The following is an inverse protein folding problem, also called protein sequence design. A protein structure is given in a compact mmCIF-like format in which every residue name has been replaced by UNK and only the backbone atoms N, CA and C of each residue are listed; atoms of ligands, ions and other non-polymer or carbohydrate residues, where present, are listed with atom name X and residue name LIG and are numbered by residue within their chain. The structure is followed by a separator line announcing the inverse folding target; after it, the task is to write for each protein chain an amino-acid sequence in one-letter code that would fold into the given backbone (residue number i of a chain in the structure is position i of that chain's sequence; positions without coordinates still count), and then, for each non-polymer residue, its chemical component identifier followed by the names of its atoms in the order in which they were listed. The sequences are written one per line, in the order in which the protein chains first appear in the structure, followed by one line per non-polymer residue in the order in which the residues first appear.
data_IF_066464298330
#
_entry.id   IF_066464298330
#
_cell.length_a   1.000
_cell.length_b   1.000
_cell.length_c   1.000
_cell.angle_alpha   90.00
_cell.angle_beta   90.00
_cell.angle_gamma   90.00
#
_symmetry.space_group_name_H-M   'P 1'
#
loop_
_entity.id
_entity.type
_entity.pdbx_description
1 polymer ?
#
# COMPACT_ATOMS: atom_id res chain seq x y z
N UNK A 1 48.58 -8.74 -43.03
CA UNK A 1 49.20 -9.21 -42.03
C UNK A 1 49.91 -8.06 -40.84
N UNK A 2 49.44 -8.42 -39.81
CA UNK A 2 50.11 -8.17 -38.24
C UNK A 2 50.69 -7.12 -37.61
N UNK A 3 49.61 -6.55 -36.95
CA UNK A 3 49.65 -7.04 -35.59
C UNK A 3 50.44 -6.36 -34.73
N UNK A 4 50.18 -5.50 -33.40
CA UNK A 4 50.84 -5.59 -31.98
C UNK A 4 51.31 -4.58 -31.60
N UNK A 5 51.09 -3.91 -30.49
CA UNK A 5 51.25 -3.81 -29.07
C UNK A 5 52.10 -2.62 -28.42
N UNK A 6 51.69 -2.16 -27.25
CA UNK A 6 51.36 -1.84 -25.84
C UNK A 6 51.56 -0.50 -25.70
N UNK A 7 50.72 -0.18 -24.63
CA UNK A 7 50.98 0.73 -23.52
C UNK A 7 50.72 2.09 -23.53
N UNK A 8 49.92 3.05 -22.96
CA UNK A 8 49.57 3.00 -21.39
C UNK A 8 49.88 4.51 -20.91
N UNK A 9 48.94 5.69 -20.44
CA UNK A 9 48.99 5.81 -19.17
C UNK A 9 48.13 6.74 -19.07
N UNK A 10 46.18 6.72 -18.83
CA UNK A 10 46.15 8.04 -17.91
C UNK A 10 45.81 8.97 -18.16
N UNK A 11 44.81 9.23 -19.03
CA UNK A 11 43.61 10.36 -18.64
C UNK A 11 42.64 9.62 -17.75
N UNK A 12 42.35 10.20 -16.35
CA UNK A 12 41.55 9.72 -15.24
C UNK A 12 40.36 10.29 -16.29
N UNK A 13 39.08 9.76 -16.23
CA UNK A 13 38.01 10.37 -16.83
C UNK A 13 37.29 10.63 -15.42
N UNK A 14 37.44 11.90 -14.33
CA UNK A 14 36.66 12.46 -13.73
C UNK A 14 35.02 11.86 -13.88
N UNK A 15 34.69 10.96 -13.28
CA UNK A 15 33.23 10.65 -12.99
C UNK A 15 32.66 11.58 -12.17
N UNK A 16 32.08 12.53 -12.98
CA UNK A 16 31.37 13.45 -12.56
C UNK A 16 30.35 12.73 -11.07
N UNK A 17 30.37 13.34 -10.12
CA UNK A 17 29.98 12.72 -9.20
C UNK A 17 28.57 14.02 -8.89
N UNK A 18 26.97 13.35 -9.26
CA UNK A 18 25.97 13.50 -9.00
C UNK A 18 25.75 14.47 -8.01
N UNK A 19 25.36 15.59 -7.69
CA UNK A 19 24.82 16.41 -6.60
C UNK A 19 23.60 15.48 -6.05
N UNK A 20 23.99 15.36 -4.36
CA UNK A 20 23.18 14.31 -3.81
C UNK A 20 22.19 14.85 -3.52
N UNK A 21 21.16 15.20 -3.93
CA UNK A 21 19.68 16.10 -3.80
C UNK A 21 19.21 15.35 -2.52
N UNK A 22 19.10 16.07 -0.98
CA UNK A 22 17.83 15.50 -0.46
C UNK A 22 16.81 16.20 -0.79
N UNK A 23 15.52 16.00 0.07
CA UNK A 23 14.66 16.44 0.31
C UNK A 23 14.16 17.59 -0.94
N UNK A 24 15.43 18.26 -2.10
CA UNK A 24 15.33 19.60 -2.28
C UNK A 24 14.50 19.58 -3.63
N UNK A 25 13.83 20.12 -4.39
CA UNK A 25 12.81 20.67 -4.95
C UNK A 25 13.24 20.95 -6.41
N UNK A 26 12.65 20.61 -7.12
CA UNK A 26 13.17 20.26 -8.97
C UNK A 26 12.18 21.21 -9.66
N UNK A 27 12.38 22.17 -10.21
CA UNK A 27 11.57 22.74 -10.97
C UNK A 27 11.24 21.84 -12.27
N UNK A 28 10.16 22.34 -13.40
CA UNK A 28 9.42 21.73 -13.90
C UNK A 28 10.74 21.67 -15.34
N UNK A 29 10.94 22.98 -15.38
CA UNK A 29 12.47 23.05 -16.69
C UNK A 29 13.55 22.36 -16.41
N UNK A 30 13.87 21.74 -15.22
CA UNK A 30 15.22 20.87 -14.73
C UNK A 30 14.62 19.53 -14.93
N UNK A 31 13.30 19.09 -14.48
CA UNK A 31 12.87 17.76 -15.17
C UNK A 31 12.81 17.30 -16.39
N UNK A 32 12.73 18.21 -17.23
CA UNK A 32 12.56 17.94 -18.18
C UNK A 32 14.21 17.55 -18.86
N UNK A 33 15.19 18.31 -18.32
CA UNK A 33 16.58 18.01 -18.77
C UNK A 33 16.98 16.19 -18.08
N UNK A 34 16.39 16.85 -17.29
CA UNK A 34 16.45 14.98 -16.45
C UNK A 34 15.74 14.09 -16.97
N UNK A 35 14.82 14.49 -17.76
CA UNK A 35 14.73 13.42 -18.54
C UNK A 35 14.66 13.12 -20.20
N UNK A 36 15.50 14.02 -20.29
CA UNK A 36 16.28 13.93 -21.68
C UNK A 36 17.67 12.71 -21.47
N UNK A 37 17.33 12.15 -20.55
CA UNK A 37 18.82 11.10 -20.91
C UNK A 37 18.00 9.73 -20.55
N UNK A 38 19.16 8.73 -21.05
CA UNK A 38 18.05 7.55 -21.10
C UNK A 38 18.10 6.63 -19.58
N UNK A 39 17.97 7.34 -18.49
CA UNK A 39 17.95 6.35 -17.39
C UNK A 39 16.46 7.07 -16.73
N UNK A 40 16.15 5.92 -16.53
CA UNK A 40 14.34 5.67 -15.46
C UNK A 40 15.14 7.12 -14.11
N UNK A 41 14.29 7.68 -14.13
CA UNK A 41 13.96 8.70 -12.95
C UNK A 41 12.71 8.69 -11.99
N UNK A 42 12.98 8.69 -10.84
CA UNK A 42 11.74 8.76 -9.88
C UNK A 42 11.89 9.81 -9.15
N UNK A 43 10.23 10.01 -9.17
CA UNK A 43 9.72 11.67 -9.19
C UNK A 43 8.49 11.32 -7.92
N UNK A 44 9.01 12.04 -6.71
CA UNK A 44 7.83 12.57 -5.62
C UNK A 44 7.25 13.70 -6.14
N UNK A 45 5.73 13.52 -5.93
CA UNK A 45 5.10 15.13 -5.98
C UNK A 45 4.42 15.28 -4.44
N UNK A 46 4.61 16.48 -3.75
CA UNK A 46 4.14 16.73 -2.68
C UNK A 46 3.67 17.95 -2.29
N UNK A 47 2.92 18.14 -1.56
CA UNK A 47 2.11 19.31 -1.26
C UNK A 47 2.84 19.74 0.17
N UNK A 48 3.61 20.94 -0.37
CA UNK A 48 4.56 21.42 1.22
C UNK A 48 3.35 22.15 2.38
N UNK A 49 3.76 23.13 3.50
CA UNK A 49 2.84 23.19 4.40
C UNK A 49 2.56 24.45 4.45
N UNK A 50 3.37 25.39 3.66
CA UNK A 50 3.83 26.75 3.64
C UNK A 50 2.76 27.98 2.76
N UNK A 51 1.73 28.48 3.02
CA UNK A 51 1.84 30.07 1.77
C UNK A 51 3.21 30.41 1.67
N UNK A 52 3.95 30.69 0.86
CA UNK A 52 5.04 31.84 1.03
C UNK A 52 4.01 32.99 0.82
N UNK A 53 4.19 33.72 2.00
CA UNK A 53 3.24 35.10 2.12
C UNK A 53 3.99 35.74 1.11
N UNK A 54 3.14 35.83 -0.16
CA UNK A 54 3.48 37.19 -1.64
C UNK A 54 1.95 37.60 -1.26
N UNK A 55 2.14 38.23 -0.70
CA UNK A 55 1.41 39.66 -1.31
C UNK A 55 1.34 40.57 0.21
N UNK A 56 2.25 41.38 0.91
CA UNK A 56 1.76 42.23 1.50
C UNK A 56 1.06 43.72 0.51
N UNK A 57 0.25 43.79 0.55
CA UNK A 57 -0.52 44.99 -0.10
C UNK A 57 -1.98 44.74 -0.01
N UNK A 58 -2.69 45.78 0.41
CA UNK A 58 -3.75 46.32 0.62
C UNK A 58 -4.27 45.26 1.79
N UNK A 59 -4.27 46.34 3.10
CA UNK A 59 -4.84 46.26 4.50
C UNK A 59 -5.77 47.38 4.16
N UNK A 60 -7.19 47.16 3.68
CA UNK A 60 -7.99 47.93 3.82
C UNK A 60 -9.64 47.37 3.98
N UNK A 61 -10.16 47.52 5.11
CA UNK A 61 -11.70 47.28 5.46
C UNK A 61 -12.41 45.98 4.86
N UNK A 62 -12.76 44.98 5.45
CA UNK A 62 -14.00 44.87 6.40
C UNK A 62 -13.88 43.58 7.05
N UNK A 63 -13.82 44.51 8.65
CA UNK A 63 -13.61 43.61 9.51
C UNK A 63 -15.10 43.69 9.79
N UNK A 64 -17.02 42.77 9.55
CA UNK A 64 -17.38 42.50 10.40
C UNK A 64 -18.65 41.77 9.78
N UNK A 65 -18.45 40.84 8.37
CA UNK A 65 -19.18 40.04 8.17
C UNK A 65 -18.86 38.56 7.83
N UNK A 66 -17.58 38.26 7.91
CA UNK A 66 -16.94 37.07 7.74
C UNK A 66 -17.22 35.79 8.90
N UNK A 67 -17.58 36.34 10.05
CA UNK A 67 -17.81 35.72 11.41
C UNK A 67 -18.90 34.58 10.97
N UNK A 68 -19.79 34.87 10.58
CA UNK A 68 -21.21 33.70 10.55
C UNK A 68 -21.28 33.07 9.21
N UNK A 69 -19.99 33.03 8.25
CA UNK A 69 -20.06 31.87 6.86
C UNK A 69 -19.29 31.34 7.03
N UNK A 70 -18.36 30.95 7.94
CA UNK A 70 -16.79 29.81 8.58
C UNK A 70 -17.59 28.88 8.96
N UNK A 71 -18.82 28.45 9.05
CA UNK A 71 -19.33 27.31 9.32
C UNK A 71 -20.48 26.51 9.21
N UNK A 72 -20.67 27.18 7.84
CA UNK A 72 -22.22 26.33 7.72
C UNK A 72 -21.59 25.99 5.72
N UNK A 73 -20.42 25.22 5.05
CA UNK A 73 -20.14 24.38 3.82
C UNK A 73 -19.98 23.16 4.15
N UNK A 74 -20.34 21.91 4.48
CA UNK A 74 -19.55 20.80 4.68
C UNK A 74 -18.51 20.33 3.52
N UNK A 75 -18.50 20.84 2.18
CA UNK A 75 -17.65 20.74 0.96
C UNK A 75 -16.40 21.64 1.27
N UNK A 76 -16.23 22.35 1.95
CA UNK A 76 -15.40 23.09 2.19
C UNK A 76 -14.41 22.49 3.52
N UNK A 77 -15.44 22.19 4.32
CA UNK A 77 -14.93 21.82 5.54
C UNK A 77 -14.03 19.68 5.32
N UNK A 78 -15.00 19.07 4.42
CA UNK A 78 -14.20 18.17 3.19
C UNK A 78 -12.97 18.23 3.27
N UNK A 79 -12.85 19.50 1.98
CA UNK A 79 -11.55 19.89 1.04
C UNK A 79 -10.20 20.01 1.84
N UNK A 80 -10.79 20.97 3.55
CA UNK A 80 -10.04 21.12 4.24
C UNK A 80 -8.84 19.98 5.43
N UNK A 81 -9.82 18.92 5.55
CA UNK A 81 -9.56 18.08 6.12
C UNK A 81 -9.09 17.12 5.16
N UNK A 82 -9.41 16.85 3.53
CA UNK A 82 -7.91 16.10 2.75
C UNK A 82 -7.08 16.80 3.05
N UNK A 83 -6.97 17.98 2.66
CA UNK A 83 -5.80 19.24 2.58
C UNK A 83 -4.83 18.65 3.93
N UNK A 84 -5.19 18.52 5.20
CA UNK A 84 -4.53 18.21 6.05
C UNK A 84 -3.94 16.36 5.85
N UNK A 85 -4.79 15.74 5.82
CA UNK A 85 -4.46 14.35 5.65
C UNK A 85 -3.49 13.99 4.67
N UNK A 86 -3.19 14.76 3.55
CA UNK A 86 -1.91 14.43 2.46
C UNK A 86 -0.92 14.90 3.01
N UNK A 87 -0.91 16.46 3.45
CA UNK A 87 0.50 17.22 4.30
C UNK A 87 0.78 15.91 5.34
N UNK A 88 0.19 14.97 6.05
CA UNK A 88 0.41 14.50 6.70
C UNK A 88 1.10 13.30 6.73
N UNK A 89 0.89 12.88 5.27
CA UNK A 89 1.52 11.71 4.27
C UNK A 89 2.45 12.34 3.67
N UNK A 90 2.37 13.24 3.02
CA UNK A 90 3.91 13.95 2.47
C UNK A 90 4.98 14.08 3.60
N UNK A 91 4.71 14.11 4.82
CA UNK A 91 5.26 14.26 6.03
C UNK A 91 6.28 12.95 6.38
N UNK A 92 5.24 11.55 6.20
CA UNK A 92 5.83 10.33 6.35
C UNK A 92 6.52 10.18 5.47
N UNK A 93 6.24 10.36 4.04
CA UNK A 93 7.21 9.85 2.97
C UNK A 93 8.91 10.71 2.83
N UNK A 94 8.66 11.71 3.63
CA UNK A 94 9.82 12.68 3.64
C UNK A 94 11.28 11.59 3.76
N UNK A 95 11.59 11.13 5.12
CA UNK A 95 12.37 9.87 5.82
C UNK A 95 12.53 9.31 4.61
N UNK A 96 11.43 8.73 3.89
CA UNK A 96 11.50 7.13 3.69
C UNK A 96 12.37 7.58 1.92
N UNK A 97 11.98 8.68 1.37
CA UNK A 97 12.79 9.14 0.19
C UNK A 97 13.96 9.65 -0.10
N UNK A 98 14.58 10.33 1.01
CA UNK A 98 16.06 10.33 1.29
C UNK A 98 16.49 9.04 1.29
N UNK A 99 16.28 8.10 1.87
CA UNK A 99 16.66 6.60 1.60
C UNK A 99 16.53 6.35 0.44
N UNK A 100 15.53 6.81 -0.59
CA UNK A 100 15.49 6.39 -1.53
C UNK A 100 16.60 6.92 -2.84
N UNK A 101 16.83 8.40 -2.28
CA UNK A 101 17.87 9.50 -3.06
C UNK A 101 19.45 8.58 -2.51
N UNK A 102 19.39 8.17 -1.46
CA UNK A 102 20.79 7.51 -1.37
C UNK A 102 21.13 6.54 -2.14
N UNK A 103 19.88 5.68 -2.34
CA UNK A 103 20.16 4.38 -3.53
C UNK A 103 19.75 4.37 -4.70
N UNK A 104 19.29 4.97 -4.92
CA UNK A 104 18.30 5.40 -6.39
C UNK A 104 19.50 6.74 -7.29
N UNK A 105 19.29 5.76 -8.42
CA UNK A 105 21.14 7.52 -8.79
C UNK A 105 20.01 8.99 -9.39
N UNK A 106 18.80 8.78 -9.51
CA UNK A 106 18.06 9.55 -10.22
C UNK A 106 16.45 9.75 -9.55
N UNK A 107 16.82 10.90 -8.66
CA UNK A 107 15.01 11.10 -8.01
C UNK A 107 14.90 12.75 -8.19
N UNK A 108 13.96 13.18 -8.17
CA UNK A 108 13.45 13.95 -8.51
C UNK A 108 12.23 14.38 -7.76
N UNK A 109 12.00 15.90 -6.60
CA UNK A 109 10.67 16.43 -6.03
C UNK A 109 9.89 17.39 -6.76
N UNK A 110 8.62 17.17 -6.74
CA UNK A 110 8.24 18.71 -7.36
C UNK A 110 7.06 18.80 -6.05
N UNK A 111 7.00 19.96 -6.00
CA UNK A 111 5.54 20.41 -4.88
C UNK A 111 4.73 20.93 -6.09
N UNK A 112 3.56 20.49 -5.75
CA UNK A 112 1.96 20.88 -6.24
C UNK A 112 1.71 22.19 -6.03
N UNK A 113 1.95 22.64 -4.40
CA UNK A 113 2.06 23.75 -4.35
C UNK A 113 2.13 25.10 -5.27
N UNK A 114 3.52 24.96 -5.46
CA UNK A 114 3.96 25.94 -5.66
C UNK A 114 4.06 25.58 -7.97
N UNK A 115 3.88 24.35 -8.61
CA UNK A 115 3.76 24.16 -9.51
C UNK A 115 2.39 23.09 -9.66
N UNK A 116 1.45 23.74 -9.70
CA UNK A 116 -0.11 22.96 -9.82
C UNK A 116 -0.54 22.64 -11.52
N UNK A 117 -0.05 23.49 -12.44
CA UNK A 117 -0.29 23.14 -13.71
C UNK A 117 0.54 22.04 -13.99
N UNK A 118 1.65 21.89 -13.62
CA UNK A 118 2.85 20.76 -14.20
C UNK A 118 2.25 19.59 -13.39
N UNK A 119 1.38 19.43 -12.03
CA UNK A 119 0.99 17.98 -11.20
C UNK A 119 -0.27 18.12 -11.95
N UNK A 120 -1.53 18.79 -12.44
CA UNK A 120 -2.54 18.52 -13.18
C UNK A 120 -2.32 17.86 -14.48
N UNK A 121 -0.96 18.35 -15.25
CA UNK A 121 -0.73 17.70 -16.50
C UNK A 121 -0.19 16.24 -16.69
N UNK A 122 0.60 15.92 -15.61
CA UNK A 122 0.83 14.54 -15.23
C UNK A 122 -0.25 13.89 -14.20
N UNK A 123 -1.46 14.62 -14.14
CA UNK A 123 -2.62 13.69 -13.74
C UNK A 123 -2.23 13.16 -11.74
N UNK A 124 -1.60 14.30 -10.88
CA UNK A 124 -1.62 14.40 -10.02
C UNK A 124 -2.95 14.78 -9.16
N UNK A 125 -3.23 13.43 -8.60
CA UNK A 125 -4.69 14.08 -7.74
C UNK A 125 -4.58 14.01 -6.63
N UNK A 126 -3.76 13.22 -6.19
CA UNK A 126 -3.54 12.62 -4.21
C UNK A 126 -2.55 13.15 -4.00
N UNK A 127 -1.99 13.42 -3.19
CA UNK A 127 -0.34 13.50 -2.45
C UNK A 127 -0.42 12.44 -1.19
N UNK A 128 0.70 12.22 -1.37
CA UNK A 128 2.10 12.42 -2.20
C UNK A 128 1.58 11.47 -3.32
N UNK A 129 2.42 11.88 -4.09
CA UNK A 129 2.26 10.54 -5.79
C UNK A 129 3.78 10.23 -6.13
N UNK A 130 4.55 9.26 -5.86
CA UNK A 130 5.17 8.64 -6.99
C UNK A 130 4.64 8.49 -7.85
N UNK A 131 5.94 8.27 -8.89
CA UNK A 131 6.26 8.15 -10.26
C UNK A 131 7.92 7.61 -10.76
N UNK A 132 7.40 7.17 -11.86
CA UNK A 132 8.69 6.52 -12.50
C UNK A 132 8.88 7.20 -13.90
N UNK A 133 9.91 7.88 -14.30
CA UNK A 133 9.78 8.55 -15.25
C UNK A 133 10.84 7.36 -16.68
N UNK A 134 10.06 6.66 -17.35
CA UNK A 134 11.10 5.50 -18.28
C UNK A 134 11.62 6.58 -19.46
N UNK A 135 12.46 5.42 -20.37
CA UNK A 135 13.27 6.07 -21.77
C UNK A 135 11.74 6.16 -22.17
N UNK A 136 11.51 7.19 -23.26
CA UNK A 136 10.22 7.28 -24.91
C UNK A 136 9.04 7.57 -23.76
N UNK A 137 9.50 8.71 -22.83
CA UNK A 137 8.35 9.57 -21.70
C UNK A 137 7.19 8.52 -21.23
N UNK A 138 7.26 7.20 -21.17
CA UNK A 138 6.30 6.39 -20.55
C UNK A 138 6.97 6.55 -19.31
N UNK A 139 5.43 7.40 -18.44
CA UNK A 139 5.32 7.52 -17.10
C UNK A 139 4.66 6.32 -16.37
N UNK A 140 5.08 5.42 -15.32
CA UNK A 140 4.43 4.57 -14.66
C UNK A 140 3.94 5.04 -13.19
N UNK A 141 2.95 5.23 -12.28
CA UNK A 141 2.21 5.66 -11.25
C UNK A 141 2.56 3.92 -10.12
N UNK A 142 3.16 4.84 -9.17
CA UNK A 142 3.15 3.36 -7.98
C UNK A 142 2.12 4.03 -7.10
N UNK A 143 1.57 3.01 -6.41
CA UNK A 143 0.48 2.69 -5.87
C UNK A 143 1.11 1.71 -4.70
N UNK A 144 2.30 1.36 -4.21
CA UNK A 144 2.05 0.66 -3.50
C UNK A 144 2.86 1.14 -1.95
N UNK A 145 3.54 0.50 -0.69
CA UNK A 145 3.96 0.61 0.11
C UNK A 145 4.79 2.35 0.04
N UNK A 146 4.37 3.40 1.22
CA UNK A 146 5.62 4.65 0.77
C UNK A 146 6.71 4.65 1.81
N UNK A 147 7.22 3.38 1.47
CA UNK A 147 8.67 3.04 1.93
C UNK A 147 9.74 2.81 1.08
N UNK A 148 10.89 3.08 1.62
CA UNK A 148 12.57 3.31 0.62
C UNK A 148 12.43 1.97 -0.23
N UNK A 149 12.48 0.96 0.18
CA UNK A 149 12.57 -0.82 -0.31
C UNK A 149 11.61 -1.18 -1.27
N UNK A 150 10.22 -0.66 -1.11
CA UNK A 150 9.74 -0.95 -2.17
C UNK A 150 9.41 0.06 -3.03
N UNK A 151 9.57 1.31 -2.71
CA UNK A 151 9.65 2.38 -3.86
C UNK A 151 11.27 2.04 -4.98
N UNK A 152 11.71 1.07 -4.74
CA UNK A 152 13.21 1.19 -5.28
C UNK A 152 13.36 -0.19 -5.89
N UNK A 153 12.62 -1.41 -5.36
CA UNK A 153 12.46 -2.36 -6.09
C UNK A 153 11.39 -2.26 -7.23
N UNK A 154 10.33 -1.62 -7.37
CA UNK A 154 9.42 -1.05 -8.27
C UNK A 154 10.28 -0.40 -9.42
N UNK A 155 11.08 0.73 -9.05
CA UNK A 155 11.89 1.29 -10.13
C UNK A 155 12.58 0.10 -10.53
N UNK A 156 13.21 -0.46 -10.30
CA UNK A 156 14.00 -1.55 -10.80
C UNK A 156 13.45 -2.90 -11.70
N UNK A 157 12.51 -3.24 -11.16
CA UNK A 157 11.46 -3.92 -12.07
C UNK A 157 10.57 -3.08 -13.04
N UNK A 158 9.97 -1.40 -13.05
CA UNK A 158 9.91 -1.36 -14.45
C UNK A 158 10.87 -1.03 -15.69
N UNK A 159 12.07 -1.33 -15.45
CA UNK A 159 13.07 -0.66 -16.20
C UNK A 159 13.34 -2.09 -16.62
N UNK A 160 13.24 -2.92 -16.19
CA UNK A 160 13.46 -4.21 -16.98
C UNK A 160 12.57 -5.72 -16.32
N UNK A 161 11.57 -5.55 -16.88
CA UNK A 161 10.01 -5.86 -17.16
C UNK A 161 10.17 -7.38 -17.25
N UNK A 162 11.66 -8.06 -17.61
CA UNK A 162 11.84 -9.47 -17.74
C UNK A 162 13.51 -9.49 -17.65
N UNK A 163 13.60 -10.42 -16.99
CA UNK A 163 15.17 -10.61 -16.28
C UNK A 163 16.06 -12.20 -17.42
N UNK A 164 16.97 -12.18 -17.93
CA UNK A 164 17.06 -13.42 -18.23
C UNK A 164 18.05 -13.57 -17.32
N UNK A 165 17.40 -15.45 -17.02
CA UNK A 165 18.25 -16.34 -16.04
C UNK A 165 18.50 -17.94 -16.58
N UNK A 166 19.38 -17.88 -15.84
CA UNK A 166 20.37 -19.26 -15.89
C UNK A 166 20.76 -19.98 -14.85
N UNK A 167 21.07 -21.05 -15.41
CA UNK A 167 21.06 -22.08 -13.92
C UNK A 167 21.87 -21.62 -13.11
N UNK A 168 22.63 -20.84 -13.27
CA UNK A 168 23.99 -20.55 -12.18
C UNK A 168 23.13 -19.12 -11.61
N UNK A 169 22.38 -18.19 -12.09
CA UNK A 169 22.23 -17.40 -11.09
C UNK A 169 20.36 -17.60 -10.96
N UNK A 170 20.39 -18.86 -11.22
CA UNK A 170 18.59 -18.89 -10.56
C UNK A 170 18.13 -18.67 -9.12
N UNK A 171 19.26 -19.48 -8.32
CA UNK A 171 18.79 -18.83 -6.83
C UNK A 171 18.57 -17.92 -6.40
N UNK A 172 19.71 -16.44 -7.10
CA UNK A 172 19.93 -15.76 -6.59
C UNK A 172 18.49 -14.65 -7.01
N UNK A 173 18.06 -15.29 -8.66
CA UNK A 173 17.00 -14.40 -9.44
C UNK A 173 15.82 -14.45 -8.22
N UNK A 174 15.40 -16.15 -7.76
CA UNK A 174 14.34 -16.52 -6.54
C UNK A 174 14.32 -15.46 -5.22
N UNK A 175 15.24 -15.40 -5.22
CA UNK A 175 15.11 -14.65 -3.40
C UNK A 175 15.49 -13.06 -4.01
N UNK A 176 15.67 -12.31 -5.31
CA UNK A 176 16.02 -11.05 -5.52
C UNK A 176 14.79 -9.95 -5.15
N UNK A 177 13.95 -10.27 -4.93
CA UNK A 177 12.33 -9.59 -4.90
C UNK A 177 11.32 -9.83 -3.82
N UNK A 178 10.55 -9.43 -3.36
CA UNK A 178 9.55 -9.91 -2.74
C UNK A 178 8.46 -11.31 -3.25
N UNK A 179 8.37 -10.97 -4.51
CA UNK A 179 7.24 -11.66 -5.21
C UNK A 179 8.25 -11.81 -6.86
N UNK A 180 8.61 -13.27 -6.57
CA UNK A 180 9.32 -13.36 -7.92
C UNK A 180 8.66 -14.42 -9.26
N UNK A 181 8.42 -14.53 -10.46
CA UNK A 181 8.12 -15.24 -11.46
C UNK A 181 9.21 -15.42 -12.14
N UNK A 182 9.68 -17.19 -12.31
CA UNK A 182 10.09 -17.67 -13.44
C UNK A 182 9.65 -18.57 -14.33
N UNK A 183 9.80 -18.07 -15.82
CA UNK A 183 9.33 -18.57 -16.59
C UNK A 183 9.92 -19.91 -17.21
N UNK A 184 10.03 -21.02 -17.24
CA UNK A 184 10.81 -21.89 -17.67
C UNK A 184 10.48 -22.22 -19.47
N UNK A 185 11.08 -21.65 -20.13
CA UNK A 185 10.30 -21.54 -21.32
C UNK A 185 11.48 -22.56 -22.37
N UNK A 186 10.65 -23.23 -23.43
CA UNK A 186 11.57 -24.01 -24.41
C UNK A 186 12.33 -22.60 -25.16
N UNK A 187 13.21 -22.70 -26.31
CA UNK A 187 13.71 -21.81 -27.26
C UNK A 187 12.32 -21.22 -28.36
N UNK A 188 12.83 -20.24 -28.14
CA UNK A 188 11.75 -19.43 -29.33
C UNK A 188 11.84 -19.81 -31.06
N UNK A 189 10.91 -20.60 -31.38
CA UNK A 189 10.98 -20.99 -32.80
C UNK A 189 9.59 -20.27 -33.80
N UNK A 190 10.30 -20.78 -34.84
CA UNK A 190 9.11 -19.47 -35.96
C UNK A 190 7.78 -20.19 -35.62
N UNK A 191 7.51 -21.80 -34.96
CA UNK A 191 6.14 -22.16 -34.66
C UNK A 191 5.11 -21.47 -33.91
N UNK A 192 3.75 -20.92 -34.52
CA UNK A 192 2.70 -20.39 -34.24
C UNK A 192 2.53 -20.22 -32.65
N UNK A 193 2.83 -21.59 -32.13
CA UNK A 193 2.46 -22.03 -30.96
C UNK A 193 3.71 -21.51 -29.48
N UNK A 194 4.71 -21.35 -30.43
CA UNK A 194 5.91 -21.05 -29.32
C UNK A 194 6.06 -19.23 -29.09
N UNK A 195 6.10 -18.95 -30.34
CA UNK A 195 5.76 -17.05 -30.43
C UNK A 195 4.33 -16.61 -29.31
N UNK A 196 3.30 -17.31 -29.78
CA UNK A 196 2.24 -17.42 -28.91
C UNK A 196 2.41 -17.21 -27.39
N UNK A 197 3.18 -18.24 -27.18
CA UNK A 197 3.61 -18.68 -25.27
C UNK A 197 4.32 -17.39 -24.87
N UNK A 198 5.84 -17.38 -25.78
CA UNK A 198 6.72 -16.09 -25.38
C UNK A 198 5.96 -14.96 -25.29
N UNK A 199 4.70 -14.89 -26.60
CA UNK A 199 4.59 -13.15 -26.17
C UNK A 199 3.26 -12.89 -24.88
N UNK A 200 2.43 -14.02 -24.66
CA UNK A 200 1.71 -14.35 -23.56
C UNK A 200 2.39 -14.14 -22.06
N UNK A 201 3.62 -14.63 -21.80
CA UNK A 201 4.75 -14.68 -20.58
C UNK A 201 5.00 -13.16 -20.77
N UNK A 202 5.67 -12.52 -22.08
CA UNK A 202 5.82 -10.94 -22.11
C UNK A 202 4.74 -10.25 -21.77
N UNK A 203 3.42 -10.03 -22.21
CA UNK A 203 2.23 -9.44 -21.66
C UNK A 203 1.94 -9.64 -20.78
N UNK A 204 1.81 -10.47 -20.09
CA UNK A 204 1.95 -10.67 -18.15
C UNK A 204 2.89 -10.14 -17.76
N UNK A 205 4.25 -10.07 -17.97
CA UNK A 205 4.98 -9.80 -17.22
C UNK A 205 4.78 -8.27 -17.32
N UNK A 206 4.91 -7.53 -18.61
CA UNK A 206 4.89 -6.14 -18.87
C UNK A 206 3.41 -5.22 -17.73
N UNK A 207 2.68 -6.24 -18.01
CA UNK A 207 1.12 -6.47 -17.10
C UNK A 207 1.57 -5.83 -15.52
N UNK A 208 2.20 -7.02 -15.20
CA UNK A 208 2.53 -7.07 -13.63
C UNK A 208 3.76 -6.47 -13.21
N UNK A 209 4.70 -6.27 -13.62
CA UNK A 209 5.83 -5.79 -13.31
C UNK A 209 5.84 -4.41 -12.09
N UNK A 210 5.09 -3.83 -12.37
CA UNK A 210 4.96 -2.99 -11.05
C UNK A 210 4.82 -3.50 -9.85
N UNK A 211 4.45 -5.16 -9.92
CA UNK A 211 4.15 -5.43 -8.40
C UNK A 211 5.34 -6.78 -8.18
N UNK A 212 5.21 -7.49 -9.19
CA UNK A 212 6.26 -8.49 -9.42
C UNK A 212 7.58 -8.56 -10.34
N UNK A 213 8.53 -9.30 -9.80
CA UNK A 213 9.72 -9.64 -9.99
C UNK A 213 9.86 -10.61 -11.43
N UNK A 214 9.81 -10.57 -13.23
CA UNK A 214 9.76 -11.87 -13.96
C UNK A 214 10.88 -11.74 -14.21
N UNK A 215 11.14 -13.11 -14.73
CA UNK A 215 12.92 -13.52 -15.68
C UNK A 215 12.38 -14.87 -16.28
N UNK A 216 12.84 -15.07 -16.94
CA UNK A 216 13.11 -16.39 -18.22
C UNK A 216 14.10 -16.45 -18.61
N UNK A 217 14.04 -18.27 -18.08
CA UNK A 217 15.07 -19.27 -18.56
C UNK A 217 14.67 -20.38 -19.29
N UNK A 218 16.08 -20.08 -20.27
CA UNK A 218 15.51 -21.07 -21.62
C UNK A 218 16.20 -22.66 -20.89
N UNK A 219 14.93 -23.64 -21.14
CA UNK A 219 15.04 -25.23 -20.63
C UNK A 219 15.40 -25.65 -22.17
N UNK A 220 15.70 -27.12 -22.60
CA UNK A 220 15.86 -27.94 -23.44
C UNK A 220 14.78 -27.47 -24.40
N UNK A 221 14.91 -27.89 -25.49
CA UNK A 221 14.45 -28.23 -26.55
C UNK A 221 13.35 -29.36 -26.23
N UNK A 222 11.66 -29.49 -26.11
CA UNK A 222 11.13 -30.45 -26.26
C UNK A 222 10.30 -30.38 -24.58
N UNK A 223 11.10 -29.70 -23.78
CA UNK A 223 10.68 -29.32 -22.11
C UNK A 223 8.99 -28.88 -22.33
N UNK A 224 8.54 -29.06 -21.39
CA UNK A 224 7.20 -28.80 -21.46
C UNK A 224 7.61 -27.50 -20.57
N UNK A 225 6.92 -26.09 -21.10
CA UNK A 225 6.94 -25.01 -20.41
C UNK A 225 5.74 -24.71 -19.02
N UNK A 226 6.62 -24.02 -18.13
CA UNK A 226 5.98 -23.89 -16.76
C UNK A 226 6.19 -22.72 -16.31
N UNK A 227 5.90 -22.12 -15.03
CA UNK A 227 6.16 -21.06 -14.22
C UNK A 227 6.10 -22.09 -13.08
N UNK A 228 7.49 -20.91 -12.39
CA UNK A 228 8.11 -21.26 -10.85
C UNK A 228 7.48 -19.94 -10.77
N UNK A 229 7.02 -19.66 -9.15
CA UNK A 229 6.80 -18.55 -8.31
C UNK A 229 7.45 -19.00 -6.82
N UNK A 230 7.87 -17.92 -6.10
CA UNK A 230 8.42 -17.48 -4.87
C UNK A 230 7.97 -16.45 -4.49
N UNK A 231 7.19 -16.15 -3.28
CA UNK A 231 6.96 -15.53 -2.51
C UNK A 231 7.02 -15.33 -1.48
N UNK A 232 8.40 -14.22 -1.51
CA UNK A 232 9.69 -14.08 -0.35
C UNK A 232 8.88 -13.52 1.23
N UNK A 233 7.78 -12.92 0.70
CA UNK A 233 7.41 -12.23 2.21
C UNK A 233 6.74 -13.34 2.50
N UNK A 234 6.15 -14.34 2.20
CA UNK A 234 4.93 -15.39 3.13
C UNK A 234 5.57 -16.44 3.15
N UNK A 235 7.14 -16.88 2.47
CA UNK A 235 7.87 -18.02 2.36
C UNK A 235 7.35 -19.25 1.64
N UNK A 236 6.46 -18.70 0.61
CA UNK A 236 5.93 -19.87 -0.38
C UNK A 236 6.27 -20.11 -1.29
N UNK A 237 6.16 -20.97 -2.23
CA UNK A 237 6.90 -21.35 -3.61
C UNK A 237 5.60 -22.33 -4.13
N UNK A 238 5.25 -22.17 -5.65
CA UNK A 238 4.49 -22.95 -6.20
C UNK A 238 5.28 -22.81 -7.72
N UNK A 239 4.79 -24.19 -8.22
CA UNK A 239 5.37 -24.70 -9.57
C UNK A 239 4.19 -25.34 -10.54
N UNK A 240 3.77 -24.41 -11.41
CA UNK A 240 2.62 -24.63 -12.26
C UNK A 240 2.61 -25.27 -14.09
N UNK A 241 2.84 -26.24 -14.60
CA UNK A 241 2.77 -26.62 -15.68
C UNK A 241 1.67 -26.20 -17.31
N UNK A 242 0.85 -25.77 -16.52
CA UNK A 242 -0.04 -25.32 -17.47
C UNK A 242 -0.01 -23.62 -17.97
N UNK A 243 0.11 -23.71 -18.87
CA UNK A 243 0.67 -22.44 -19.78
C UNK A 243 -0.77 -22.01 -20.99
N UNK A 244 -1.82 -23.42 -21.24
CA UNK A 244 -2.22 -23.49 -22.71
C UNK A 244 -3.47 -22.67 -22.49
N UNK A 245 -4.28 -22.27 -21.13
CA UNK A 245 -5.33 -21.81 -21.38
C UNK A 245 -4.89 -20.27 -20.96
N UNK A 246 -5.78 -19.30 -21.69
CA UNK A 246 -5.42 -17.86 -22.01
C UNK A 246 -5.41 -17.20 -20.01
N UNK A 247 -5.79 -17.48 -19.63
CA UNK A 247 -6.07 -17.25 -18.11
C UNK A 247 -4.92 -17.50 -17.50
N UNK A 248 -4.43 -18.61 -17.58
CA UNK A 248 -3.92 -20.00 -16.52
C UNK A 248 -2.46 -18.80 -15.87
N UNK A 249 -1.45 -18.53 -16.91
CA UNK A 249 -0.65 -17.23 -16.50
C UNK A 249 -0.97 -16.38 -15.74
N UNK A 250 -1.54 -15.43 -15.73
CA UNK A 250 -2.69 -14.74 -15.11
C UNK A 250 -2.79 -14.87 -13.69
N UNK A 251 -3.87 -16.04 -13.44
CA UNK A 251 -4.13 -16.09 -12.22
C UNK A 251 -2.75 -17.51 -11.79
N UNK A 252 -1.96 -17.49 -11.89
CA UNK A 252 -1.02 -18.43 -11.12
C UNK A 252 -0.16 -16.99 -10.49
N UNK A 253 -0.17 -16.02 -11.78
CA UNK A 253 0.50 -14.83 -11.18
C UNK A 253 0.19 -14.17 -10.15
N UNK A 254 -1.65 -13.89 -9.98
CA UNK A 254 -1.77 -13.37 -8.91
C UNK A 254 -2.11 -14.15 -7.62
N UNK A 255 -2.24 -15.64 -8.16
CA UNK A 255 -2.13 -16.41 -6.77
C UNK A 255 -0.92 -16.68 -5.76
N UNK A 256 0.48 -16.05 -6.68
CA UNK A 256 1.44 -16.12 -6.41
C UNK A 256 1.90 -14.88 -5.52
N UNK A 257 1.48 -13.67 -5.57
CA UNK A 257 1.50 -12.42 -5.38
C UNK A 257 0.25 -12.10 -4.24
N UNK A 258 -0.48 -13.24 -3.78
CA UNK A 258 -1.82 -12.99 -3.10
C UNK A 258 -0.99 -13.31 -1.88
N UNK A 259 -1.04 -11.81 -0.79
CA UNK A 259 -0.41 -11.73 0.52
C UNK A 259 -1.77 -12.75 1.73
N UNK A 260 -0.54 -13.38 2.44
CA UNK A 260 -1.66 -14.60 3.61
C UNK A 260 -2.02 -13.58 4.38
N UNK A 261 -1.84 -12.02 4.37
CA UNK A 261 -3.06 -11.24 5.35
C UNK A 261 -3.03 -10.17 4.45
N UNK A 262 -4.51 -10.09 3.92
CA UNK A 262 -4.64 -9.30 3.43
C UNK A 262 -5.02 -8.10 3.63
N UNK A 263 -5.66 -7.24 2.70
CA UNK A 263 -6.44 -5.65 3.40
C UNK A 263 -8.15 -6.38 2.70
N UNK A 264 -8.77 -5.78 3.40
CA UNK A 264 -10.38 -6.17 2.88
C UNK A 264 -11.09 -4.76 2.75
N UNK A 265 -10.73 -4.45 1.44
CA UNK A 265 -11.17 -3.08 0.88
C UNK A 265 -12.37 -3.34 -0.21
N UNK A 266 -12.97 -2.49 -1.25
CA UNK A 266 -13.64 -2.88 -2.20
C UNK A 266 -13.07 -3.54 -3.89
N UNK A 267 -11.61 -3.55 -3.74
CA UNK A 267 -11.28 -4.24 -4.78
C UNK A 267 -10.65 -5.63 -4.52
N UNK A 268 -10.64 -6.09 -3.14
CA UNK A 268 -10.20 -6.88 -2.58
C UNK A 268 -11.41 -8.41 -1.77
N UNK A 269 -12.41 -7.83 -1.46
CA UNK A 269 -13.68 -8.07 -1.06
C UNK A 269 -14.46 -9.02 -1.59
N UNK A 270 -14.62 -9.29 -3.20
CA UNK A 270 -15.35 -9.91 -4.05
C UNK A 270 -13.94 -11.56 -4.34
N UNK A 271 -12.95 -10.96 -4.30
CA UNK A 271 -12.07 -12.09 -4.36
C UNK A 271 -11.81 -12.92 -2.94
N UNK A 272 -11.86 -12.23 -1.82
CA UNK A 272 -12.16 -12.94 -0.43
C UNK A 272 -13.52 -13.30 0.07
N UNK A 273 -14.72 -13.04 -0.79
CA UNK A 273 -15.83 -13.69 -0.64
C UNK A 273 -15.77 -15.19 -1.35
N UNK A 274 -15.38 -14.70 -2.52
CA UNK A 274 -15.79 -15.98 -3.52
C UNK A 274 -14.58 -17.25 -3.16
N UNK A 275 -13.78 -16.96 -2.38
CA UNK A 275 -12.45 -18.07 -1.96
C UNK A 275 -13.68 -18.92 -0.49
N UNK A 276 -14.90 -18.49 -0.36
CA UNK A 276 -15.83 -18.89 0.43
C UNK A 276 -14.81 -19.52 1.94
N UNK A 277 -14.05 -19.08 2.72
CA UNK A 277 -13.23 -19.23 4.06
C UNK A 277 -13.38 -18.22 4.53
N UNK A 278 -13.65 -18.68 6.48
CA UNK A 278 -13.83 -17.82 7.20
C UNK A 278 -12.93 -16.42 7.44
N UNK A 279 -13.33 -15.38 7.70
CA UNK A 279 -12.49 -14.62 7.83
C UNK A 279 -12.01 -14.03 8.73
N UNK A 280 -10.89 -14.01 9.88
CA UNK A 280 -10.15 -13.19 10.23
C UNK A 280 -9.35 -11.91 10.56
N UNK A 281 -11.03 -11.11 10.80
CA UNK A 281 -10.65 -9.68 11.07
C UNK A 281 -10.20 -8.97 12.14
N UNK A 282 -8.81 -8.17 11.86
CA UNK A 282 -8.09 -7.05 12.30
C UNK A 282 -8.85 -5.78 12.01
N UNK A 283 -9.40 -4.97 12.62
CA UNK A 283 -9.80 -3.40 12.49
C UNK A 283 -8.39 -2.29 13.84
N UNK A 284 -8.05 -1.32 12.71
CA UNK A 284 -7.15 -0.58 12.68
C UNK A 284 -7.21 0.67 12.12
N UNK A 285 -6.90 1.35 12.72
CA UNK A 285 -6.73 3.33 12.57
C UNK A 285 -5.27 3.50 11.86
N UNK A 286 -4.49 2.46 12.36
CA UNK A 286 -2.81 2.86 12.59
C UNK A 286 -2.05 1.87 11.85
N UNK A 287 -1.10 2.38 10.56
CA UNK A 287 -0.16 1.51 9.83
C UNK A 287 0.35 1.07 10.30
N UNK A 288 1.23 1.55 11.51
CA UNK A 288 2.13 0.68 12.72
C UNK A 288 1.44 -0.36 13.21
N UNK A 289 0.27 0.04 13.97
CA UNK A 289 -0.17 -1.43 14.41
C UNK A 289 -0.67 -2.36 13.73
N UNK A 290 -0.65 -1.94 12.03
CA UNK A 290 -1.45 -3.09 10.69
C UNK A 290 0.09 -3.68 10.31
N UNK A 291 0.96 -3.60 10.48
CA UNK A 291 2.10 -3.93 10.25
C UNK A 291 2.33 -4.73 10.67
N UNK A 292 2.49 -4.31 12.56
CA UNK A 292 3.08 -5.06 13.99
C UNK A 292 1.54 -6.32 13.69
N UNK A 293 0.93 -6.21 13.53
CA UNK A 293 -0.43 -7.37 13.45
C UNK A 293 -0.14 -8.27 12.36
N UNK A 294 0.10 -7.93 11.12
CA UNK A 294 0.25 -8.68 9.63
C UNK A 294 1.71 -9.80 10.08
N UNK A 295 2.92 -9.08 10.87
CA UNK A 295 3.94 -9.56 10.90
C UNK A 295 3.85 -10.76 12.40
N UNK A 296 2.99 -10.02 13.07
CA UNK A 296 2.83 -11.64 14.22
C UNK A 296 2.03 -12.40 13.62
N UNK A 297 0.70 -12.41 13.25
CA UNK A 297 -0.71 -13.52 12.74
C UNK A 297 0.31 -14.32 11.64
N UNK A 298 1.36 -13.79 10.98
CA UNK A 298 1.65 -14.31 9.55
C UNK A 298 1.91 -15.86 9.67
N UNK A 299 2.88 -16.33 10.78
CA UNK A 299 2.88 -17.77 10.93
C UNK A 299 1.38 -18.53 11.14
N UNK A 300 0.18 -17.60 11.91
CA UNK A 300 -1.15 -18.25 11.87
C UNK A 300 -1.72 -18.53 10.70
N UNK A 301 -1.73 -17.12 10.09
CA UNK A 301 -1.91 -17.03 8.58
C UNK A 301 -1.56 -18.60 7.73
N UNK A 302 -0.22 -18.46 7.79
CA UNK A 302 0.05 -20.10 6.78
C UNK A 302 -0.20 -21.40 7.42
N UNK A 303 -0.55 -21.39 9.00
CA UNK A 303 -1.40 -22.76 9.25
C UNK A 303 -2.46 -22.77 8.43
N UNK A 304 -3.36 -21.74 8.59
CA UNK A 304 -4.82 -21.69 8.97
C UNK A 304 -4.89 -21.42 7.32
N UNK A 305 -4.20 -21.28 6.40
CA UNK A 305 -4.41 -20.98 4.92
C UNK A 305 -5.62 -21.48 4.00
N UNK A 306 -6.03 -22.88 4.51
CA UNK A 306 -6.95 -23.36 3.96
C UNK A 306 -8.39 -23.52 4.21
N UNK A 307 -8.24 -22.98 5.50
CA UNK A 307 -9.68 -22.85 6.51
C UNK A 307 -9.98 -21.03 6.60
N UNK A 308 -9.17 -20.63 6.76
CA UNK A 308 -9.11 -19.40 7.31
C UNK A 308 -8.48 -18.57 6.31
N UNK A 309 -9.22 -16.98 6.20
CA UNK A 309 -8.47 -16.07 5.51
C UNK A 309 -8.27 -14.81 6.53
N UNK A 310 -6.64 -14.58 6.75
CA UNK A 310 -6.90 -13.12 7.89
C UNK A 310 -6.41 -11.58 6.79
N UNK A 311 -7.47 -10.85 7.64
CA UNK A 311 -7.59 -9.53 6.79
C UNK A 311 -7.88 -8.44 7.16
N UNK A 312 -7.39 -6.89 7.32
CA UNK A 312 -6.94 -6.01 8.22
C UNK A 312 -7.61 -5.33 7.25
N UNK A 313 -8.72 -4.18 8.00
CA UNK A 313 -9.33 -3.21 7.51
C UNK A 313 -9.05 -2.03 8.29
N UNK A 314 -8.83 -0.94 7.11
CA UNK A 314 -8.48 0.62 7.98
C UNK A 314 -10.16 1.06 8.24
N UNK A 315 -9.98 1.10 9.85
CA UNK A 315 -11.40 2.18 10.45
C UNK A 315 -11.67 3.42 9.66
N UNK A 316 -10.21 3.84 9.31
CA UNK A 316 -10.59 5.36 8.73
C UNK A 316 -11.50 5.31 7.43
N UNK A 317 -11.04 4.45 6.14
CA UNK A 317 -11.92 3.89 5.57
C UNK A 317 -13.29 3.60 5.48
N UNK A 318 -13.46 2.35 6.80
CA UNK A 318 -14.77 1.77 6.69
C UNK A 318 -14.53 1.87 8.11
N UNK A 319 -15.56 2.77 8.70
CA UNK A 319 -15.81 3.13 10.44
C UNK A 319 -16.64 2.31 10.99
N UNK A 320 -17.80 2.20 10.00
CA UNK A 320 -18.96 1.44 10.19
C UNK A 320 -18.74 -0.26 9.85
N UNK A 321 -17.53 -0.75 9.59
CA UNK A 321 -17.38 -2.27 9.31
C UNK A 321 -17.24 -3.12 10.60
N UNK A 322 -16.85 -2.46 11.76
CA UNK A 322 -16.61 -2.63 12.94
C UNK A 322 -18.05 -3.46 13.36
N UNK A 323 -19.09 -2.46 13.21
CA UNK A 323 -20.15 -3.13 13.78
C UNK A 323 -20.97 -4.08 13.26
N UNK A 324 -20.75 -4.58 11.67
CA UNK A 324 -21.62 -6.06 11.24
C UNK A 324 -20.39 -6.84 12.00
N UNK A 325 -19.70 -6.83 13.07
CA UNK A 325 -19.06 -8.08 13.94
C UNK A 325 -19.12 -7.93 15.11
N UNK A 326 -20.21 -7.03 15.51
CA UNK A 326 -19.95 -6.89 16.73
C UNK A 326 -19.47 -6.02 17.95
N UNK A 327 -18.14 -5.15 16.94
CA UNK A 327 -17.92 -4.38 18.00
C UNK A 327 -18.18 -3.14 17.80
N UNK A 328 -17.41 -2.12 18.14
CA UNK A 328 -18.20 -0.62 18.45
C UNK A 328 -17.58 0.12 17.25
N UNK A 329 -18.35 1.30 16.47
CA UNK A 329 -18.50 1.87 15.42
C UNK A 329 -16.68 3.02 15.89
N UNK A 330 -16.14 2.38 14.77
CA UNK A 330 -14.89 3.26 15.05
C UNK A 330 -13.84 2.50 16.19
N UNK A 331 -13.91 1.17 16.08
CA UNK A 331 -13.07 0.44 17.12
C UNK A 331 -11.92 -0.16 16.32
N UNK A 332 -11.10 0.27 17.14
CA UNK A 332 -9.40 0.08 16.53
C UNK A 332 -8.75 -0.81 17.50
N UNK A 333 -7.77 -1.55 17.03
CA UNK A 333 -6.95 -2.25 17.66
C UNK A 333 -7.52 -3.86 18.08
N UNK A 334 -8.76 -4.20 17.27
CA UNK A 334 -9.89 -4.93 17.55
C UNK A 334 -9.49 -6.90 16.43
N UNK A 335 -10.30 -7.13 16.88
CA UNK A 335 -10.35 -8.72 16.28
C UNK A 335 -11.77 -9.67 16.20
N UNK A 336 -12.13 -9.66 15.23
CA UNK A 336 -13.36 -10.70 14.87
C UNK A 336 -13.55 -11.69 13.84
N UNK A 337 -13.77 -13.18 14.40
CA UNK A 337 -14.09 -14.04 13.54
C UNK A 337 -15.37 -14.15 12.51
N UNK A 338 -15.21 -14.02 11.26
CA UNK A 338 -16.85 -14.24 10.44
C UNK A 338 -17.24 -15.72 9.61
N UNK A 339 -17.78 -16.20 9.46
CA UNK A 339 -17.73 -17.45 8.80
C UNK A 339 -19.07 -16.86 7.54
N UNK A 340 -18.50 -16.63 6.42
CA UNK A 340 -19.80 -16.03 5.81
C UNK A 340 -20.69 -17.18 5.14
N UNK A 341 -21.07 -18.29 5.76
CA UNK A 341 -21.89 -19.57 5.04
C UNK A 341 -22.84 -19.21 5.74
N UNK A 342 -22.55 -19.47 7.19
CA UNK A 342 -23.51 -19.19 8.32
C UNK A 342 -23.87 -17.73 8.66
N UNK A 343 -23.14 -16.45 8.19
CA UNK A 343 -23.06 -15.63 8.53
C UNK A 343 -23.15 -15.02 10.11
N UNK A 344 -22.61 -16.13 11.04
CA UNK A 344 -22.29 -16.17 12.10
C UNK A 344 -20.70 -14.78 12.43
N UNK A 345 -20.89 -13.92 13.40
CA UNK A 345 -19.20 -13.19 13.48
C UNK A 345 -19.53 -13.87 15.06
N UNK A 346 -18.07 -13.53 15.48
CA UNK A 346 -17.26 -13.60 17.18
C UNK A 346 -16.74 -12.57 17.02
N UNK A 347 -16.70 -11.70 18.18
CA UNK A 347 -15.86 -10.75 18.28
C UNK A 347 -15.16 -11.11 19.50
N UNK A 348 -13.57 -10.49 19.29
CA UNK A 348 -13.28 -10.96 20.46
C UNK A 348 -13.26 -9.96 21.36
N UNK A 349 -13.22 -9.80 22.78
CA UNK A 349 -13.12 -9.28 23.89
C UNK A 349 -12.63 -7.91 24.10
N UNK A 350 -13.27 -6.77 23.38
CA UNK A 350 -12.43 -5.67 23.91
C UNK A 350 -11.68 -5.17 25.44
N UNK A 351 -10.23 -5.13 24.84
CA UNK A 351 -9.05 -4.95 26.10
C UNK A 351 -8.78 -5.98 26.55
N UNK A 352 -8.95 -7.15 25.54
CA UNK A 352 -8.43 -8.36 25.41
C UNK A 352 -6.73 -7.86 24.26
N UNK A 353 -5.25 -8.11 24.64
CA UNK A 353 -4.40 -7.87 23.84
C UNK A 353 -4.25 -9.00 22.66
N UNK A 354 -4.54 -8.17 21.31
CA UNK A 354 -4.11 -8.68 20.42
C UNK A 354 -2.91 -9.32 19.80
N UNK A 355 -2.73 -10.41 19.98
CA UNK A 355 -1.12 -11.21 19.74
C UNK A 355 -1.89 -12.18 19.02
N UNK A 356 -0.62 -13.14 18.61
CA UNK A 356 -0.68 -14.57 17.47
C UNK A 356 -1.38 -15.70 18.21
N UNK A 357 -1.35 -15.22 19.59
CA UNK A 357 -1.19 -16.30 20.84
C UNK A 357 -2.84 -16.11 21.22
N UNK A 358 -2.88 -14.91 21.30
CA UNK A 358 -4.78 -14.46 21.97
C UNK A 358 -5.74 -14.56 20.49
N UNK A 359 -4.99 -14.13 19.14
CA UNK A 359 -5.97 -15.03 17.89
C UNK A 359 -5.96 -16.18 18.01
N UNK A 360 -4.78 -17.30 17.77
CA UNK A 360 -5.07 -18.50 17.89
C UNK A 360 -6.08 -19.54 18.76
N UNK A 361 -5.71 -19.01 20.12
CA UNK A 361 -7.16 -19.41 21.36
C UNK A 361 -8.51 -19.15 21.02
N UNK A 362 -8.22 -18.08 20.16
CA UNK A 362 -9.75 -17.73 20.18
C UNK A 362 -10.54 -18.10 19.02
N UNK A 363 -9.58 -18.62 17.79
CA UNK A 363 -10.24 -19.36 16.60
C UNK A 363 -10.31 -20.53 17.76
N UNK A 364 -9.38 -21.43 18.39
CA UNK A 364 -9.55 -22.34 18.92
C UNK A 364 -10.72 -23.00 19.33
N UNK A 365 -11.17 -21.58 20.50
CA UNK A 365 -12.23 -21.83 21.62
C UNK A 365 -13.79 -21.63 20.75
N UNK A 366 -13.75 -20.87 19.58
CA UNK A 366 -15.10 -20.95 18.46
C UNK A 366 -14.97 -22.36 17.98
N UNK A 367 -13.73 -23.19 17.47
CA UNK A 367 -14.07 -24.49 17.24
C UNK A 367 -14.56 -25.73 17.99
N UNK A 368 -14.13 -25.37 19.26
CA UNK A 368 -14.79 -26.06 20.37
C UNK A 368 -16.06 -25.31 20.84
N UNK A 369 -16.73 -24.26 20.32
CA UNK A 369 -17.58 -24.28 20.71
C UNK A 369 -18.11 -23.64 22.27
N UNK A 370 -17.08 -23.31 22.58
CA UNK A 370 -16.63 -22.32 23.95
C UNK A 370 -17.41 -20.60 23.53
N UNK A 371 -17.21 -20.89 22.43
CA UNK A 371 -17.28 -18.83 22.00
C UNK A 371 -19.02 -18.84 21.42
N UNK A 372 -19.90 -18.27 22.16
CA UNK A 372 -21.14 -18.21 21.28
C UNK A 372 -20.88 -17.34 20.19
N UNK A 373 -22.07 -17.29 19.19
CA UNK A 373 -21.62 -16.28 17.73
C UNK A 373 -22.57 -15.05 18.31
N UNK A 374 -22.34 -13.80 18.13
CA UNK A 374 -22.43 -12.75 18.26
C UNK A 374 -24.23 -12.46 18.02
N UNK A 375 -25.00 -12.06 18.83
CA UNK A 375 -26.38 -11.81 19.13
C UNK A 375 -26.86 -10.87 17.70
N UNK A 376 -26.23 -10.18 17.00
CA UNK A 376 -26.41 -8.83 16.12
C UNK A 376 -26.34 -7.29 16.72
N UNK A 377 -26.27 -7.39 18.08
CA UNK A 377 -26.48 -6.12 18.60
C UNK A 377 -24.80 -5.92 18.69
N UNK A 378 -24.46 -4.57 18.45
CA UNK A 378 -23.34 -4.02 18.16
C UNK A 378 -22.48 -3.82 19.57
N UNK A 379 -21.48 -4.02 20.09
CA UNK A 379 -21.66 -3.45 21.59
C UNK A 379 -21.75 -1.66 21.96
N UNK A 380 -22.56 -1.55 22.93
CA UNK A 380 -22.24 -0.20 23.29
C UNK A 380 -21.85 0.89 23.33
N UNK A 381 -21.73 2.07 22.94
CA UNK A 381 -20.40 3.03 23.61
C UNK A 381 -20.45 3.36 25.27
N UNK A 382 -18.95 2.68 25.40
CA UNK A 382 -18.81 3.00 26.91
C UNK A 382 -19.30 4.86 27.47
N UNK A 383 -20.30 4.67 27.81
CA UNK A 383 -20.21 6.43 28.50
C UNK A 383 -18.81 6.89 28.95
N UNK A 384 -18.67 7.59 27.97
CA UNK A 384 -17.64 8.71 29.13
C UNK A 384 -18.29 9.45 30.69
N UNK A 385 -17.44 8.52 31.28
CA UNK A 385 -17.64 9.14 32.71
C UNK A 385 -16.88 10.71 32.42
N UNK A 386 -17.69 11.24 32.43
CA UNK A 386 -17.89 13.11 32.93
C UNK A 386 -17.98 12.92 34.32
N UNK A 387 -16.73 13.24 34.97
CA UNK A 387 -16.73 13.63 36.83
C UNK A 387 -18.16 14.16 36.90
N UNK A 388 -18.87 14.05 37.41
CA UNK A 388 -20.38 14.22 37.87
C UNK A 388 -19.62 15.60 39.23
N UNK A 389 -19.25 17.16 38.89
CA UNK A 389 -19.30 17.78 39.80
C UNK A 389 -20.04 18.16 40.52
N UNK A 390 -20.16 17.71 41.95
CA UNK A 390 -21.12 17.90 43.08
C UNK A 390 -21.98 18.67 43.02
N UNK A 391 -23.31 18.68 42.37
CA UNK A 391 -24.37 20.19 42.78
C UNK A 391 -24.56 20.37 44.55
N UNK A 392 -24.05 21.24 44.37
CA UNK A 392 -24.27 21.87 45.34
C UNK A 392 -25.53 21.73 46.34
N UNK A 393 -25.31 22.02 47.47
CA UNK A 393 -27.19 21.48 48.50
C UNK A 393 -27.22 22.93 48.95
N UNK A 394 -28.41 23.93 48.08
CA UNK A 394 -28.93 25.23 48.80
C UNK A 394 -29.89 24.86 49.92
N UNK A 395 -29.43 24.95 50.67
CA UNK A 395 -30.42 24.99 51.94
C UNK A 395 -31.33 26.08 52.04
N UNK A 396 -32.38 25.53 52.29
CA UNK A 396 -33.62 26.73 52.50
C UNK A 396 -33.68 28.65 52.80
N UNK A 397 -34.29 28.75 52.34
CA UNK A 397 -35.41 30.05 53.15
C UNK A 397 -36.85 29.96 52.93
N UNK A 398 -37.51 29.61 53.94
CA UNK A 398 -38.67 29.45 54.63
C UNK A 398 -39.17 31.06 54.36
N UNK A 399 -40.61 31.76 53.55
CA UNK A 399 -41.48 32.50 54.55
C UNK A 399 -43.25 32.11 54.19
N UNK A 400 -43.15 32.77 55.22
CA UNK A 400 -44.62 31.93 55.55
C UNK A 400 -45.88 32.74 54.80
N UNK A 401 -47.16 32.14 54.92
CA UNK A 401 -47.81 32.73 53.59
C UNK A 401 -48.84 33.85 54.02
N UNK A 402 -50.32 33.93 52.93
CA UNK A 402 -51.63 34.36 53.61
C UNK A 402 -52.35 34.15 52.32
N UNK A 403 -53.30 33.20 52.78
CA UNK A 403 -54.65 33.55 52.68
C UNK A 403 -55.53 34.63 51.65
N UNK A 404 -56.43 33.39 50.76
CA UNK A 404 -57.75 34.21 50.45
C UNK A 404 -58.32 34.60 49.04
N UNK A 405 -58.69 33.65 48.49
CA UNK A 405 -60.09 33.29 47.94
C UNK A 405 -60.30 32.12 47.02
#
# INVERSE_FOLDING_TARGET
MLSNYLRLLLCASAVAVSPSFGWAFTTPDELEKVFASDESTLVACKLSSEKKKKCQCQRAMLINVVKLVVMAQPAIQKKRNTYKDARSSCKSLEPEWEKVQKRHPRTAVVDCSEHPKYCYEQDVLTHPAIRAQLRGNVVRRYRGPRKADPIISFSKRIGEPIVPVTEQNQSTFMTSDEVVILGLLPPLTDEPESELLHKRFATVAQQYHDRYTFGVQTVAQGSRASLKCQNNIDGLGHEGPDLNQVPAMETFVKACGAPLVGELNRRTELSLVKASKSMVHYFTDSEEDKEAYIASVRPLAQKYREYLNFVTIDVNEYPEMATTVGHRKGASGVVAVQNPHTWQAFPLDEGVEVTAASVEQFIMDITQGKVAPWDGEPKADKPVENPVEPVGVVEEESDGGHDEL
#
